data_IF_787160083650
#
_entry.id   IF_787160083650
#
_cell.length_a   1.000
_cell.length_b   1.000
_cell.length_c   1.000
_cell.angle_alpha   90.00
_cell.angle_beta   90.00
_cell.angle_gamma   90.00
#
_symmetry.space_group_name_H-M   'P 1'
#
loop_
_entity.id
_entity.type
_entity.pdbx_description
1 polymer ?
#
# COMPACT_ATOMS: atom_id res chain seq x y z
N UNK A 1 53.82 75.22 -40.29
CA UNK A 1 52.74 74.40 -40.93
C UNK A 1 51.78 75.16 -41.11
N UNK A 2 50.71 75.91 -41.96
CA UNK A 2 49.83 76.40 -42.72
C UNK A 2 48.43 75.92 -42.43
N UNK A 3 47.76 76.13 -42.03
CA UNK A 3 46.32 75.67 -41.40
C UNK A 3 45.85 75.92 -42.91
N UNK A 4 45.21 75.08 -43.79
CA UNK A 4 44.71 75.15 -45.11
C UNK A 4 42.95 75.92 -44.65
N UNK A 5 42.73 76.90 -44.69
CA UNK A 5 41.37 77.81 -44.84
C UNK A 5 40.12 76.51 -45.71
N UNK A 6 39.42 75.86 -45.08
CA UNK A 6 38.37 75.79 -46.03
C UNK A 6 37.18 76.43 -45.63
N UNK A 7 36.26 76.94 -46.75
CA UNK A 7 35.60 77.59 -47.15
C UNK A 7 33.94 76.79 -47.14
N UNK A 8 33.01 76.98 -46.78
CA UNK A 8 31.95 75.90 -47.19
C UNK A 8 30.70 77.14 -47.80
N UNK A 9 30.13 77.00 -48.61
CA UNK A 9 29.21 78.23 -49.42
C UNK A 9 28.02 76.81 -49.91
N UNK A 10 26.52 77.50 -49.43
CA UNK A 10 25.63 76.87 -49.97
C UNK A 10 25.46 77.62 -51.31
N UNK A 11 25.71 77.04 -52.17
CA UNK A 11 25.38 77.19 -54.06
C UNK A 11 24.47 76.57 -54.38
N UNK A 12 23.34 76.87 -54.81
CA UNK A 12 22.12 76.34 -55.21
C UNK A 12 21.76 74.78 -55.07
N UNK A 13 21.35 74.98 -53.78
CA UNK A 13 21.02 74.01 -52.63
C UNK A 13 22.25 72.65 -52.02
N UNK A 14 23.12 73.02 -52.76
CA UNK A 14 24.38 71.68 -52.51
C UNK A 14 25.50 72.88 -51.35
N UNK A 15 26.31 72.12 -50.70
CA UNK A 15 26.97 72.51 -50.21
C UNK A 15 28.69 72.15 -50.75
N UNK A 16 29.06 73.45 -51.24
CA UNK A 16 30.36 73.15 -52.07
C UNK A 16 31.24 73.60 -50.36
N UNK A 17 32.45 72.55 -50.90
CA UNK A 17 33.35 72.63 -49.97
C UNK A 17 34.75 72.68 -51.06
N UNK A 18 35.07 74.58 -50.61
CA UNK A 18 36.42 74.86 -51.42
C UNK A 18 37.53 74.72 -50.64
N UNK A 19 38.53 74.54 -50.67
CA UNK A 19 40.11 74.49 -50.34
C UNK A 19 41.18 75.02 -51.18
N UNK A 20 41.93 76.54 -50.73
CA UNK A 20 42.48 77.06 -51.69
C UNK A 20 44.09 76.27 -51.29
N UNK A 21 44.97 75.84 -52.35
CA UNK A 21 46.55 75.79 -51.93
C UNK A 21 47.41 77.07 -52.90
N UNK A 22 47.87 77.70 -52.18
CA UNK A 22 48.91 78.60 -52.99
C UNK A 22 50.27 78.46 -53.90
N UNK A 23 50.49 78.17 -55.10
CA UNK A 23 51.64 77.84 -55.79
C UNK A 23 52.78 78.86 -55.58
N UNK A 24 53.57 78.78 -54.71
CA UNK A 24 54.74 79.35 -54.84
C UNK A 24 56.11 79.32 -55.80
N UNK A 25 56.24 80.33 -56.06
CA UNK A 25 57.98 79.92 -56.64
C UNK A 25 59.14 79.94 -55.66
N UNK A 26 60.38 79.97 -56.08
CA UNK A 26 61.51 79.47 -55.22
C UNK A 26 61.80 80.80 -54.22
N UNK A 27 61.22 82.03 -54.48
CA UNK A 27 61.49 83.03 -53.52
C UNK A 27 60.16 83.36 -52.39
N UNK A 28 58.97 82.34 -52.13
CA UNK A 28 58.20 82.45 -51.81
C UNK A 28 56.91 83.40 -51.87
N UNK A 29 57.22 83.86 -52.88
CA UNK A 29 55.86 84.49 -53.70
C UNK A 29 54.67 84.07 -54.26
N UNK A 30 53.53 84.07 -53.80
CA UNK A 30 52.40 83.45 -54.27
C UNK A 30 52.01 83.59 -56.27
N UNK A 31 52.33 82.79 -56.66
CA UNK A 31 52.24 83.17 -58.16
C UNK A 31 50.64 83.03 -58.82
N UNK A 32 49.97 82.36 -57.48
CA UNK A 32 48.60 81.77 -57.99
C UNK A 32 47.97 80.95 -56.83
N UNK A 33 46.15 80.36 -56.97
CA UNK A 33 45.90 79.94 -55.74
C UNK A 33 45.14 78.61 -56.82
N UNK A 34 45.42 77.29 -56.51
CA UNK A 34 44.45 76.09 -57.33
C UNK A 34 43.47 75.92 -55.91
N UNK A 35 42.01 76.33 -56.62
CA UNK A 35 41.36 76.21 -55.83
C UNK A 35 40.59 74.59 -56.08
N UNK A 36 40.67 73.51 -55.19
CA UNK A 36 39.99 72.19 -55.18
C UNK A 36 38.67 72.56 -54.67
N UNK A 37 37.15 72.11 -55.36
CA UNK A 37 36.16 72.29 -55.30
C UNK A 37 34.95 71.14 -55.39
N UNK A 38 34.98 70.53 -53.73
CA UNK A 38 33.79 69.24 -54.23
C UNK A 38 32.55 69.47 -53.50
N UNK A 39 31.68 69.38 -54.87
CA UNK A 39 30.25 68.93 -53.77
C UNK A 39 29.85 67.92 -53.03
N UNK A 40 29.99 68.26 -52.24
CA UNK A 40 29.13 66.98 -51.28
C UNK A 40 27.56 66.83 -51.80
N UNK A 41 27.49 66.16 -52.34
CA UNK A 41 25.89 65.32 -53.20
C UNK A 41 25.44 64.70 -51.43
N UNK A 42 24.69 65.29 -50.96
CA UNK A 42 24.03 64.20 -49.84
C UNK A 42 23.40 63.67 -50.92
N UNK A 43 24.02 62.34 -50.90
CA UNK A 43 23.70 60.98 -51.26
C UNK A 43 22.39 61.01 -50.39
N UNK A 44 20.78 60.95 -50.67
CA UNK A 44 19.45 60.76 -50.59
C UNK A 44 19.09 59.81 -49.35
N UNK A 45 20.26 59.04 -48.63
CA UNK A 45 20.06 58.27 -47.62
C UNK A 45 19.05 59.45 -46.63
N UNK A 46 17.81 59.08 -46.66
CA UNK A 46 16.64 59.53 -45.47
C UNK A 46 17.24 60.12 -44.25
N UNK A 47 17.67 61.18 -43.86
CA UNK A 47 18.70 61.54 -42.69
C UNK A 47 17.81 60.72 -41.82
N UNK A 48 18.19 59.86 -41.18
CA UNK A 48 17.90 58.58 -40.01
C UNK A 48 18.19 59.04 -39.15
N UNK A 49 18.13 60.33 -38.15
CA UNK A 49 18.67 60.88 -37.12
C UNK A 49 19.25 59.62 -36.59
N UNK A 50 20.69 59.63 -35.96
CA UNK A 50 21.42 58.81 -34.93
C UNK A 50 20.19 58.28 -33.99
N UNK A 51 19.84 59.22 -33.20
CA UNK A 51 18.54 59.35 -32.44
C UNK A 51 17.70 58.37 -32.65
N UNK A 52 16.96 58.67 -34.09
CA UNK A 52 15.64 57.34 -34.11
C UNK A 52 16.43 55.88 -34.45
N UNK A 53 17.54 55.87 -34.95
CA UNK A 53 18.12 54.57 -34.87
C UNK A 53 18.51 53.87 -33.23
N UNK A 54 18.75 54.99 -32.54
CA UNK A 54 18.82 54.30 -30.78
C UNK A 54 17.73 54.36 -30.12
N UNK A 55 16.61 55.16 -30.94
CA UNK A 55 15.69 54.47 -30.17
C UNK A 55 14.45 53.27 -30.56
N UNK A 56 14.83 53.36 -31.82
CA UNK A 56 14.12 51.87 -32.82
C UNK A 56 15.02 50.79 -32.03
N UNK A 57 16.32 50.35 -32.46
CA UNK A 57 17.09 49.47 -31.96
C UNK A 57 16.91 49.55 -30.34
N UNK A 58 16.60 50.28 -29.49
CA UNK A 58 16.16 49.92 -27.73
C UNK A 58 14.64 49.92 -27.55
N UNK A 59 13.76 49.96 -28.48
CA UNK A 59 12.64 49.61 -28.38
C UNK A 59 12.57 48.49 -28.86
N UNK A 60 13.42 47.89 -29.46
CA UNK A 60 13.55 46.23 -30.40
C UNK A 60 13.93 45.57 -29.67
N UNK A 61 15.42 46.45 -28.40
CA UNK A 61 15.87 45.29 -27.69
C UNK A 61 14.93 45.27 -26.36
N UNK A 62 14.30 45.98 -26.31
CA UNK A 62 13.11 45.95 -25.26
C UNK A 62 12.17 45.00 -24.90
N UNK A 63 11.70 44.50 -26.20
CA UNK A 63 10.29 43.85 -26.78
C UNK A 63 11.10 42.87 -26.40
N UNK A 64 12.52 42.28 -27.44
CA UNK A 64 12.77 41.49 -27.30
C UNK A 64 13.34 40.82 -25.76
N UNK A 65 14.13 41.23 -24.79
CA UNK A 65 13.83 41.20 -23.70
C UNK A 65 12.98 40.80 -22.88
N UNK A 66 11.50 41.53 -22.98
CA UNK A 66 9.99 40.97 -22.47
C UNK A 66 9.87 39.74 -23.23
N UNK A 67 9.90 39.31 -24.28
CA UNK A 67 9.29 38.20 -24.74
C UNK A 67 10.32 37.35 -24.35
N UNK A 68 11.60 37.03 -24.40
CA UNK A 68 12.85 36.34 -23.79
C UNK A 68 12.28 36.12 -22.17
N UNK A 69 12.26 37.08 -21.76
CA UNK A 69 11.86 37.15 -20.41
C UNK A 69 10.56 36.26 -20.06
N UNK A 70 9.62 36.22 -21.06
CA UNK A 70 8.61 35.39 -20.80
C UNK A 70 8.29 33.95 -21.26
N UNK A 71 9.30 33.78 -22.54
CA UNK A 71 9.68 32.88 -22.94
C UNK A 71 10.19 31.77 -21.70
N UNK A 72 11.12 32.80 -21.26
CA UNK A 72 11.93 31.87 -19.97
C UNK A 72 11.14 31.72 -18.98
N UNK A 73 10.45 32.39 -17.96
CA UNK A 73 9.08 32.19 -17.55
C UNK A 73 8.36 31.19 -17.30
N UNK A 74 7.76 31.23 -19.05
CA UNK A 74 7.07 29.66 -18.99
C UNK A 74 7.71 28.34 -19.27
N UNK A 75 8.80 28.37 -19.63
CA UNK A 75 10.10 27.42 -19.71
C UNK A 75 10.69 26.78 -18.68
N UNK A 76 10.98 27.79 -17.66
CA UNK A 76 11.81 27.31 -16.70
C UNK A 76 11.10 27.66 -15.04
N UNK A 77 10.55 28.61 -14.96
CA UNK A 77 9.68 29.53 -13.85
C UNK A 77 8.42 29.13 -13.39
N UNK A 78 7.85 28.77 -14.44
CA UNK A 78 6.51 28.25 -14.19
C UNK A 78 6.60 26.30 -13.75
N UNK A 79 6.97 25.65 -14.64
CA UNK A 79 7.04 24.32 -14.23
C UNK A 79 7.94 23.66 -12.75
N UNK A 80 8.91 24.77 -12.46
CA UNK A 80 9.83 24.91 -11.37
C UNK A 80 8.97 25.35 -10.37
N UNK A 81 7.95 26.17 -10.03
CA UNK A 81 7.04 26.52 -9.01
C UNK A 81 5.62 25.27 -8.73
N UNK A 82 5.42 24.89 -10.13
CA UNK A 82 4.51 23.74 -9.96
C UNK A 82 4.89 22.94 -8.90
N UNK A 83 5.84 22.32 -9.56
CA UNK A 83 6.94 21.14 -8.58
C UNK A 83 6.68 21.46 -7.40
N UNK A 84 7.34 22.67 -6.78
CA UNK A 84 7.21 23.17 -5.25
C UNK A 84 6.26 23.37 -5.06
N UNK A 85 4.88 23.86 -5.82
CA UNK A 85 3.41 23.64 -4.54
C UNK A 85 2.89 22.26 -4.81
N UNK A 86 3.53 21.23 -5.69
CA UNK A 86 3.09 20.13 -5.40
C UNK A 86 3.56 19.34 -4.49
N UNK A 87 4.83 19.50 -4.03
CA UNK A 87 6.18 18.89 -2.97
C UNK A 87 5.44 19.67 -1.94
N UNK A 88 4.84 21.31 -1.52
CA UNK A 88 4.52 21.48 -0.69
C UNK A 88 2.97 20.62 -0.05
N UNK A 89 2.30 20.60 -1.24
CA UNK A 89 0.97 19.35 -1.09
C UNK A 89 1.21 18.14 -0.73
N UNK A 90 1.93 17.46 -0.95
CA UNK A 90 2.80 15.79 -0.42
C UNK A 90 3.14 16.09 1.08
N UNK A 91 3.74 17.32 1.71
CA UNK A 91 4.26 17.49 2.87
C UNK A 91 2.86 17.92 3.70
N UNK A 92 2.40 18.73 3.24
CA UNK A 92 0.93 18.49 3.69
C UNK A 92 -0.04 17.27 3.89
N UNK A 93 0.04 15.99 3.78
CA UNK A 93 -0.49 14.90 3.08
C UNK A 93 -1.35 14.88 2.23
N UNK A 94 -1.44 15.61 0.91
CA UNK A 94 -2.50 15.45 0.52
C UNK A 94 -1.65 14.29 -1.30
N UNK A 95 -1.82 13.35 -0.87
CA UNK A 95 -0.99 12.23 -1.66
C UNK A 95 -1.58 11.96 -2.67
N UNK A 96 -3.35 12.60 -2.81
CA UNK A 96 -4.15 11.68 -3.59
C UNK A 96 -4.22 13.06 -5.00
N UNK A 97 -3.31 13.94 -5.05
CA UNK A 97 -2.64 15.22 -6.16
C UNK A 97 -1.85 14.39 -7.06
N UNK A 98 -1.70 14.69 -8.56
CA UNK A 98 -1.59 14.37 -9.18
C UNK A 98 -0.41 15.12 -10.13
N UNK A 99 0.32 15.26 -10.47
CA UNK A 99 1.48 15.96 -11.55
C UNK A 99 1.35 15.27 -12.83
N UNK A 100 0.41 16.48 -13.48
CA UNK A 100 0.21 15.76 -14.97
C UNK A 100 1.48 16.61 -15.66
N UNK A 101 2.53 16.28 -15.61
CA UNK A 101 3.46 17.34 -16.66
C UNK A 101 3.79 16.38 -17.93
N UNK A 102 3.44 17.36 -18.86
CA UNK A 102 4.15 17.26 -20.63
C UNK A 102 5.19 17.22 -21.06
N UNK A 103 6.17 17.95 -20.16
CA UNK A 103 7.47 18.05 -20.23
C UNK A 103 8.08 16.63 -20.73
N UNK A 104 9.22 17.13 -21.43
CA UNK A 104 10.19 16.12 -22.04
C UNK A 104 11.46 16.16 -21.68
N UNK A 105 11.75 16.99 -20.68
CA UNK A 105 13.13 17.99 -19.99
C UNK A 105 13.22 17.04 -18.71
N UNK A 106 14.48 17.74 -17.98
CA UNK A 106 14.67 17.22 -16.38
C UNK A 106 13.59 17.25 -15.42
N UNK A 107 13.39 18.66 -15.96
CA UNK A 107 11.90 19.23 -15.47
C UNK A 107 10.78 18.10 -15.32
N UNK A 108 10.42 17.60 -16.34
CA UNK A 108 9.58 16.71 -16.90
C UNK A 108 9.87 15.37 -16.11
N UNK A 109 11.23 14.67 -15.83
CA UNK A 109 11.11 13.56 -15.37
C UNK A 109 11.04 13.69 -13.75
N UNK A 110 12.07 15.15 -13.31
CA UNK A 110 11.65 15.27 -11.81
C UNK A 110 10.08 15.24 -11.31
N UNK A 111 9.61 15.79 -12.39
CA UNK A 111 7.23 15.88 -12.24
C UNK A 111 7.14 14.30 -12.02
N UNK A 112 7.88 13.77 -12.66
CA UNK A 112 7.53 12.10 -12.78
C UNK A 112 7.08 11.19 -11.68
N UNK A 113 8.69 11.93 -11.25
CA UNK A 113 9.52 10.93 -10.33
C UNK A 113 8.48 11.48 -8.98
N UNK A 114 8.38 12.51 -8.84
CA UNK A 114 7.21 13.05 -7.71
C UNK A 114 6.08 12.14 -7.82
N UNK A 115 5.15 12.40 -8.90
CA UNK A 115 3.98 11.75 -9.39
C UNK A 115 4.27 10.19 -8.79
N UNK A 116 5.51 9.39 -8.62
CA UNK A 116 5.40 7.87 -8.37
C UNK A 116 5.70 7.70 -7.10
N UNK A 117 6.44 9.23 -6.34
CA UNK A 117 6.11 9.27 -4.75
C UNK A 117 5.36 9.57 -4.14
N UNK A 118 4.54 10.17 -5.02
CA UNK A 118 3.15 10.30 -4.03
C UNK A 118 2.13 9.24 -4.56
N UNK A 119 2.12 8.75 -5.65
CA UNK A 119 1.84 7.36 -5.28
C UNK A 119 2.24 6.52 -4.31
N UNK A 120 3.50 5.92 -3.90
CA UNK A 120 3.93 5.15 -3.05
C UNK A 120 3.21 5.47 -1.66
N UNK A 121 3.67 6.64 -1.48
CA UNK A 121 3.28 7.49 -0.56
C UNK A 121 1.41 7.29 0.09
N UNK A 122 0.68 7.45 -1.04
CA UNK A 122 -0.77 7.14 -0.51
C UNK A 122 -0.54 5.53 -0.42
N UNK A 123 -0.35 4.93 -1.01
CA UNK A 123 -0.28 3.60 -1.48
C UNK A 123 -0.05 2.99 0.17
N UNK A 124 0.79 3.57 0.85
CA UNK A 124 1.49 3.42 1.99
C UNK A 124 0.49 3.72 2.99
N UNK A 125 -0.37 4.85 2.79
CA UNK A 125 -1.03 5.75 3.86
C UNK A 125 -2.07 4.94 3.96
N UNK A 126 -3.23 4.03 2.82
CA UNK A 126 -4.07 3.54 2.71
C UNK A 126 -4.02 2.32 3.50
N UNK A 127 -2.52 1.68 3.35
CA UNK A 127 -2.46 0.42 4.34
C UNK A 127 -2.62 0.45 5.29
N UNK A 128 -1.36 1.17 6.26
CA UNK A 128 -1.58 2.14 7.00
C UNK A 128 -3.33 2.00 7.83
N UNK A 129 -3.80 2.77 7.28
CA UNK A 129 -5.33 3.76 7.57
C UNK A 129 -6.18 1.94 7.71
N UNK A 130 -6.21 1.10 6.81
CA UNK A 130 -6.26 -0.06 7.03
C UNK A 130 -6.27 -1.16 7.69
N UNK A 131 -4.62 -1.05 8.21
CA UNK A 131 -4.67 -1.89 8.84
C UNK A 131 -5.07 -1.08 10.72
N UNK A 132 -4.93 -0.05 10.69
CA UNK A 132 -5.44 0.60 11.95
C UNK A 132 -7.17 0.26 12.10
N UNK A 133 -7.89 0.23 11.16
CA UNK A 133 -9.56 -0.01 10.73
C UNK A 133 -9.20 -1.43 11.40
N UNK A 134 -8.91 -2.33 10.81
CA UNK A 134 -8.87 -4.07 11.54
C UNK A 134 -8.23 -4.25 12.68
N UNK A 135 -7.29 -2.93 12.88
CA UNK A 135 -6.78 -3.34 14.37
C UNK A 135 -8.01 -2.94 15.45
N UNK A 136 -8.59 -1.44 15.51
CA UNK A 136 -9.52 -1.10 15.97
C UNK A 136 -10.84 -2.40 16.51
N UNK A 137 -11.30 -2.36 14.86
CA UNK A 137 -12.77 -3.72 14.56
C UNK A 137 -12.38 -4.34 15.84
N UNK A 138 -10.89 -5.36 15.52
CA UNK A 138 -10.55 -6.41 16.38
C UNK A 138 -10.61 -6.07 17.73
N UNK A 139 -10.15 -5.13 18.38
CA UNK A 139 -9.90 -4.65 19.86
C UNK A 139 -11.53 -4.52 20.18
N UNK A 140 -12.48 -4.25 19.34
CA UNK A 140 -13.81 -3.85 19.67
C UNK A 140 -14.47 -5.28 19.70
N UNK A 141 -14.49 -6.01 18.58
CA UNK A 141 -15.12 -7.38 19.05
C UNK A 141 -14.39 -8.44 19.97
N UNK A 142 -13.11 -8.37 20.40
CA UNK A 142 -12.84 -9.04 21.74
C UNK A 142 -13.17 -8.28 23.46
N UNK A 143 -13.66 -7.08 23.02
CA UNK A 143 -14.42 -6.30 24.17
C UNK A 143 -16.10 -6.77 24.66
N UNK A 144 -16.29 -6.88 23.22
CA UNK A 144 -18.13 -7.49 23.06
C UNK A 144 -17.72 -8.81 23.46
N UNK A 145 -16.70 -10.04 22.96
CA UNK A 145 -17.00 -11.61 23.13
C UNK A 145 -16.41 -11.76 24.43
N UNK A 146 -15.62 -10.82 25.29
CA UNK A 146 -15.28 -10.76 26.92
C UNK A 146 -16.90 -10.29 27.99
N UNK A 147 -17.36 -9.15 27.40
CA UNK A 147 -18.08 -8.62 28.01
C UNK A 147 -19.17 -9.66 28.25
N UNK A 148 -19.76 -10.34 26.97
CA UNK A 148 -21.03 -11.04 27.39
C UNK A 148 -21.22 -12.20 28.40
N UNK A 149 -19.74 -13.23 28.28
CA UNK A 149 -19.83 -14.29 29.73
C UNK A 149 -19.68 -13.80 30.73
N UNK A 150 -18.85 -12.63 30.92
CA UNK A 150 -18.93 -11.92 31.82
C UNK A 150 -20.00 -11.39 32.59
N UNK A 151 -20.92 -10.74 31.67
CA UNK A 151 -22.45 -10.62 32.34
C UNK A 151 -23.31 -11.71 32.77
N UNK A 152 -22.96 -12.65 32.04
CA UNK A 152 -23.88 -14.02 32.35
C UNK A 152 -23.44 -14.31 33.60
N UNK A 153 -21.85 -14.57 33.90
CA UNK A 153 -21.49 -15.33 35.23
C UNK A 153 -22.28 -14.20 36.33
N UNK A 154 -21.97 -12.95 35.95
CA UNK A 154 -22.35 -12.03 37.16
C UNK A 154 -23.74 -11.65 37.52
N UNK A 155 -24.66 -12.03 36.59
CA UNK A 155 -26.09 -12.33 36.10
C UNK A 155 -26.63 -13.54 36.94
N UNK A 156 -25.71 -14.47 37.03
CA UNK A 156 -26.03 -15.45 37.44
C UNK A 156 -25.63 -15.76 38.88
N UNK A 157 -24.70 -15.06 39.22
CA UNK A 157 -24.35 -15.47 40.93
C UNK A 157 -25.20 -13.80 41.32
N UNK A 158 -25.83 -13.26 40.90
CA UNK A 158 -26.34 -12.07 41.45
C UNK A 158 -28.30 -12.38 41.49
N UNK A 159 -28.22 -13.48 40.94
CA UNK A 159 -29.73 -14.43 41.20
C UNK A 159 -29.61 -15.72 42.31
N UNK A 160 -28.36 -15.97 42.32
CA UNK A 160 -28.35 -16.96 43.49
C UNK A 160 -28.32 -16.09 44.54
N UNK A 161 -27.48 -15.03 44.94
CA UNK A 161 -27.38 -14.02 46.19
C UNK A 161 -28.74 -13.88 46.58
N UNK A 162 -29.41 -13.30 45.18
CA UNK A 162 -30.87 -12.50 46.09
C UNK A 162 -31.94 -13.46 46.24
N UNK A 163 -31.54 -14.54 46.13
CA UNK A 163 -32.66 -15.51 46.38
C UNK A 163 -33.57 -15.71 45.59
N UNK A 164 -33.15 -15.37 44.05
CA UNK A 164 -34.37 -15.60 43.10
C UNK A 164 -34.41 -17.28 42.90
N UNK A 165 -33.41 -17.94 42.46
CA UNK A 165 -33.11 -19.02 42.62
C UNK A 165 -32.70 -19.95 43.71
N UNK A 166 -33.92 -20.71 43.98
CA UNK A 166 -33.43 -21.37 45.53
C UNK A 166 -34.04 -23.02 45.50
N UNK A 167 -34.32 -23.97 44.30
CA UNK A 167 -34.42 -24.92 44.20
C UNK A 167 -32.65 -25.62 43.71
N UNK A 168 -32.56 -26.76 44.34
CA UNK A 168 -31.46 -27.38 44.31
C UNK A 168 -30.86 -27.70 43.49
N UNK A 169 -31.86 -28.41 41.93
CA UNK A 169 -31.71 -28.77 40.09
C UNK A 169 -31.50 -27.75 39.89
N UNK A 170 -32.17 -26.49 40.20
CA UNK A 170 -31.89 -24.77 39.58
C UNK A 170 -30.53 -24.44 39.33
N UNK A 171 -30.36 -24.19 40.72
CA UNK A 171 -28.99 -23.47 41.72
C UNK A 171 -27.41 -24.21 40.85
N UNK A 172 -27.91 -26.06 40.81
CA UNK A 172 -26.91 -26.60 39.90
C UNK A 172 -26.75 -26.06 38.56
N UNK A 173 -27.81 -26.24 38.04
CA UNK A 173 -27.70 -25.42 36.35
C UNK A 173 -26.90 -24.03 35.95
N UNK A 174 -27.52 -22.90 37.33
CA UNK A 174 -26.64 -21.69 37.21
C UNK A 174 -25.06 -22.22 37.41
N UNK A 175 -24.85 -22.97 38.48
CA UNK A 175 -23.33 -23.33 38.58
C UNK A 175 -22.48 -23.90 37.50
N UNK A 176 -23.38 -24.36 36.68
CA UNK A 176 -22.95 -25.27 35.39
C UNK A 176 -23.18 -24.09 34.27
N UNK A 177 -24.04 -23.68 33.98
CA UNK A 177 -23.62 -22.44 33.46
C UNK A 177 -22.27 -21.58 33.69
N UNK A 178 -22.51 -21.21 34.93
CA UNK A 178 -20.95 -20.23 35.03
C UNK A 178 -19.84 -20.74 34.84
N UNK A 179 -19.66 -22.07 35.08
CA UNK A 179 -18.56 -22.86 35.07
C UNK A 179 -18.33 -23.12 33.23
N UNK A 180 -19.29 -23.44 32.47
CA UNK A 180 -19.35 -23.02 30.71
C UNK A 180 -18.88 -21.90 30.11
N UNK A 181 -18.79 -20.95 30.73
CA UNK A 181 -18.84 -19.34 30.87
C UNK A 181 -17.25 -19.05 30.70
N UNK A 182 -17.02 -19.50 32.08
CA UNK A 182 -15.62 -19.31 32.64
C UNK A 182 -14.62 -20.49 31.86
N UNK A 183 -15.08 -21.78 31.18
CA UNK A 183 -14.24 -22.53 30.42
C UNK A 183 -14.15 -21.52 29.26
N UNK A 184 -15.23 -21.37 28.46
CA UNK A 184 -15.10 -20.46 27.15
C UNK A 184 -14.21 -19.11 27.34
N UNK A 185 -14.80 -18.66 28.40
CA UNK A 185 -13.39 -17.22 28.80
C UNK A 185 -12.10 -17.40 28.40
N UNK A 186 -11.51 -18.59 29.13
CA UNK A 186 -10.66 -19.13 29.41
C UNK A 186 -9.63 -19.33 28.09
N UNK A 187 -10.40 -20.06 27.38
CA UNK A 187 -10.17 -20.76 25.92
C UNK A 187 -10.02 -19.21 25.02
N UNK A 188 -11.07 -18.22 25.05
CA UNK A 188 -10.81 -17.16 24.77
C UNK A 188 -9.27 -16.17 24.56
N UNK A 189 -9.38 -16.08 25.82
CA UNK A 189 -7.71 -16.02 26.20
C UNK A 189 -6.71 -16.51 25.52
N UNK A 190 -6.43 -17.89 25.49
CA UNK A 190 -5.86 -18.81 25.32
C UNK A 190 -5.27 -18.27 23.94
N UNK A 191 -6.58 -18.50 23.02
CA UNK A 191 -6.98 -18.10 21.75
C UNK A 191 -6.42 -17.20 21.47
N UNK A 192 -6.23 -16.28 22.23
CA UNK A 192 -6.00 -14.77 22.04
C UNK A 192 -4.47 -14.55 21.97
N UNK A 193 -4.00 -15.17 23.00
CA UNK A 193 -2.34 -14.81 23.32
C UNK A 193 -1.87 -15.50 22.13
N UNK A 194 -2.65 -16.45 21.86
CA UNK A 194 -1.64 -17.69 20.54
C UNK A 194 -1.63 -17.12 19.24
N UNK A 195 -2.97 -16.43 18.88
CA UNK A 195 -2.86 -15.47 17.90
C UNK A 195 -1.69 -14.27 17.67
N UNK A 196 -1.88 -13.70 18.79
CA UNK A 196 -1.17 -12.46 19.12
C UNK A 196 0.64 -13.00 18.96
N UNK A 197 1.25 -14.19 19.34
CA UNK A 197 1.82 -14.82 19.59
C UNK A 197 2.34 -15.22 18.31
N UNK A 198 1.72 -15.93 17.00
CA UNK A 198 1.60 -16.17 15.82
C UNK A 198 1.84 -15.16 14.92
N UNK A 199 1.34 -13.56 15.24
CA UNK A 199 1.63 -12.65 14.82
C UNK A 199 2.38 -11.64 14.41
N UNK A 200 3.67 -12.08 15.99
CA UNK A 200 4.41 -11.51 16.18
C UNK A 200 6.07 -12.00 14.95
N UNK A 201 6.25 -10.96 14.41
CA UNK A 201 7.41 -11.19 14.06
C UNK A 201 8.85 -11.84 14.11
N UNK A 202 8.72 -11.53 15.24
CA UNK A 202 9.85 -12.36 16.06
C UNK A 202 9.65 -13.51 16.90
N UNK A 203 8.51 -13.98 16.76
CA UNK A 203 7.82 -15.06 17.39
C UNK A 203 8.84 -16.61 16.30
N UNK A 204 9.53 -17.37 16.57
CA UNK A 204 10.20 -18.28 15.99
C UNK A 204 9.36 -19.36 16.47
N UNK A 205 9.32 -20.26 15.33
CA UNK A 205 8.42 -21.49 15.32
C UNK A 205 9.56 -22.45 15.31
N UNK A 206 9.09 -23.39 16.21
CA UNK A 206 10.59 -24.56 16.41
C UNK A 206 10.81 -25.79 15.68
N UNK A 207 11.39 -25.50 14.20
CA UNK A 207 11.39 -26.44 13.21
C UNK A 207 12.25 -27.06 12.98
N UNK A 208 11.39 -28.14 12.97
CA UNK A 208 11.94 -29.22 13.32
C UNK A 208 11.95 -30.67 11.95
N UNK A 209 12.11 -31.66 11.99
CA UNK A 209 12.16 -32.77 10.97
C UNK A 209 11.18 -33.49 11.99
N UNK A 210 9.55 -33.33 11.08
CA UNK A 210 7.93 -34.26 11.80
C UNK A 210 8.01 -35.19 10.80
N UNK A 211 7.89 -36.57 11.35
CA UNK A 211 6.96 -37.70 10.31
C UNK A 211 5.71 -37.66 10.49
N UNK A 212 5.03 -37.41 9.24
CA UNK A 212 3.86 -36.77 9.29
C UNK A 212 2.39 -38.11 9.80
N UNK A 213 3.56 -39.60 9.72
CA UNK A 213 2.79 -40.34 10.15
C UNK A 213 2.42 -40.16 11.65
N UNK A 214 3.70 -39.92 12.37
CA UNK A 214 3.84 -39.69 13.96
C UNK A 214 2.77 -38.91 14.40
N UNK A 215 2.55 -37.45 13.64
CA UNK A 215 1.88 -36.50 13.50
C UNK A 215 0.24 -36.68 13.52
N UNK A 216 -0.06 -37.65 12.33
CA UNK A 216 -1.45 -37.87 12.05
C UNK A 216 -1.85 -39.23 12.76
N UNK A 217 -1.31 -39.65 13.73
CA UNK A 217 -1.53 -40.94 14.60
C UNK A 217 -1.92 -40.06 15.52
N UNK A 218 -1.18 -39.48 16.22
CA UNK A 218 -1.24 -38.66 17.44
C UNK A 218 -2.64 -37.32 17.51
N UNK A 219 -2.80 -37.04 16.30
CA UNK A 219 -4.20 -36.32 15.54
C UNK A 219 -5.68 -37.27 15.46
N UNK A 220 -4.94 -38.29 15.32
CA UNK A 220 -5.82 -39.76 14.81
C UNK A 220 -6.75 -40.11 16.30
N UNK A 221 -5.76 -40.57 17.05
CA UNK A 221 -6.11 -40.38 18.79
C UNK A 221 -6.76 -39.32 19.55
N UNK A 222 -6.58 -38.43 19.20
CA UNK A 222 -7.65 -37.14 19.62
C UNK A 222 -8.91 -36.81 19.00
N UNK A 223 -8.75 -36.62 17.81
CA UNK A 223 -10.26 -36.90 16.46
C UNK A 223 -11.05 -38.36 17.32
N UNK A 224 -10.26 -39.76 17.54
CA UNK A 224 -11.34 -40.47 17.48
C UNK A 224 -12.10 -40.16 18.96
N UNK A 225 -11.07 -40.12 19.73
CA UNK A 225 -11.87 -39.66 21.20
C UNK A 225 -13.50 -38.77 21.09
N UNK A 226 -12.81 -37.74 20.39
CA UNK A 226 -13.73 -36.60 20.51
C UNK A 226 -15.14 -36.99 19.48
N UNK A 227 -15.00 -37.52 18.67
CA UNK A 227 -15.51 -38.23 17.57
C UNK A 227 -16.78 -39.63 18.43
N UNK A 228 -16.16 -40.38 19.27
CA UNK A 228 -16.66 -41.09 20.09
C UNK A 228 -17.67 -40.80 21.15
N UNK A 229 -17.30 -39.68 21.95
CA UNK A 229 -17.81 -38.62 22.89
C UNK A 229 -19.72 -38.27 22.17
N UNK A 230 -19.28 -37.61 20.73
CA UNK A 230 -20.37 -37.28 19.90
C UNK A 230 -21.34 -38.48 19.26
N UNK A 231 -21.05 -39.65 19.20
CA UNK A 231 -21.18 -40.73 18.48
C UNK A 231 -21.10 -40.11 16.73
N UNK A 232 -20.01 -39.51 16.82
CA UNK A 232 -19.34 -39.92 14.58
C UNK A 232 -18.93 -40.96 14.37
N UNK A 233 -18.61 -41.13 13.44
CA UNK A 233 -17.80 -42.07 12.98
C UNK A 233 -16.68 -41.53 12.33
N UNK A 234 -15.73 -42.09 12.90
CA UNK A 234 -14.54 -41.46 12.18
C UNK A 234 -13.22 -42.77 11.60
N UNK A 235 -13.35 -42.07 10.47
CA UNK A 235 -12.30 -42.72 9.49
C UNK A 235 -10.91 -42.18 9.34
N UNK A 236 -9.84 -43.36 9.74
CA UNK A 236 -8.40 -42.81 9.41
C UNK A 236 -7.84 -43.85 8.25
N UNK A 237 -7.62 -42.72 7.39
CA UNK A 237 -6.62 -44.06 6.52
C UNK A 237 -4.90 -43.64 6.60
N UNK A 238 -4.62 -44.60 7.51
CA UNK A 238 -3.39 -44.47 7.53
C UNK A 238 -2.35 -44.43 5.80
N UNK A 239 -1.29 -43.47 5.92
CA UNK A 239 -0.31 -43.13 4.69
C UNK A 239 0.45 -44.45 4.23
N UNK A 240 0.49 -44.43 3.10
CA UNK A 240 1.33 -45.83 2.95
C UNK A 240 2.80 -45.51 3.00
N UNK A 241 3.37 -44.44 2.58
CA UNK A 241 4.75 -44.02 2.69
C UNK A 241 4.80 -42.50 3.62
N UNK A 242 5.92 -43.08 4.52
CA UNK A 242 6.75 -42.10 5.50
C UNK A 242 6.61 -41.16 4.47
N UNK A 243 6.74 -39.81 4.96
CA UNK A 243 6.30 -38.77 4.90
C UNK A 243 6.88 -37.50 5.81
N UNK A 244 8.34 -37.06 5.28
CA UNK A 244 8.72 -35.94 6.07
C UNK A 244 8.45 -34.68 5.72
N UNK A 245 8.60 -33.76 6.54
CA UNK A 245 8.30 -32.15 6.50
C UNK A 245 9.38 -31.35 7.33
N UNK A 246 9.13 -30.55 7.30
CA UNK A 246 9.93 -29.04 8.07
C UNK A 246 9.21 -28.43 8.72
N UNK A 247 8.87 -28.57 9.48
CA UNK A 247 7.73 -27.92 10.84
C UNK A 247 8.20 -28.06 11.90
N UNK A 248 7.04 -27.28 12.61
CA UNK A 248 6.90 -27.02 14.50
C UNK A 248 5.44 -28.25 14.68
N UNK A 249 6.02 -29.25 15.01
CA UNK A 249 5.38 -30.51 15.28
C UNK A 249 4.01 -30.17 16.36
N UNK A 250 4.24 -29.34 17.70
CA UNK A 250 3.13 -28.77 17.74
C UNK A 250 2.23 -27.87 17.30
N UNK A 251 2.90 -26.65 16.53
CA UNK A 251 1.68 -26.20 15.61
C UNK A 251 1.17 -27.11 14.51
N UNK A 252 1.61 -27.45 13.86
CA UNK A 252 0.79 -28.86 12.72
C UNK A 252 0.06 -29.12 13.93
N UNK A 253 0.51 -30.26 14.86
CA UNK A 253 -0.58 -30.89 15.41
C UNK A 253 -1.89 -30.01 15.54
N UNK A 254 -1.47 -28.44 16.38
CA UNK A 254 -2.79 -28.16 17.35
C UNK A 254 -3.64 -27.60 15.48
N UNK A 255 -2.94 -27.42 14.57
CA UNK A 255 -4.02 -26.72 13.42
C UNK A 255 -4.75 -27.52 13.02
N UNK A 256 -4.38 -28.83 12.50
CA UNK A 256 -5.36 -29.90 12.08
C UNK A 256 -6.53 -30.54 13.28
N UNK A 257 -6.01 -30.41 14.65
CA UNK A 257 -7.09 -30.81 15.84
C UNK A 257 -8.09 -29.83 15.67
N UNK A 258 -7.85 -28.03 15.39
CA UNK A 258 -8.62 -26.94 15.23
C UNK A 258 -9.85 -27.37 14.21
N UNK A 259 -9.24 -27.99 12.78
CA UNK A 259 -9.97 -28.36 12.03
C UNK A 259 -11.25 -29.41 12.25
N UNK A 260 -10.36 -30.53 12.67
CA UNK A 260 -10.54 -31.74 13.66
C UNK A 260 -12.28 -31.56 14.51
N UNK A 261 -11.77 -31.07 15.21
CA UNK A 261 -12.92 -29.93 16.43
C UNK A 261 -14.31 -29.72 15.53
N UNK A 262 -13.64 -28.74 15.09
CA UNK A 262 -14.92 -28.26 14.15
C UNK A 262 -15.84 -29.10 13.23
N UNK A 263 -15.27 -30.42 12.97
CA UNK A 263 -15.37 -31.18 11.52
C UNK A 263 -16.49 -32.09 12.62
N UNK A 264 -15.58 -32.60 13.81
CA UNK A 264 -16.96 -32.89 14.55
C UNK A 264 -17.89 -32.30 15.46
N UNK A 265 -17.69 -30.84 15.75
CA UNK A 265 -18.73 -29.99 16.28
C UNK A 265 -19.91 -30.12 15.19
N UNK A 266 -19.52 -30.04 13.56
CA UNK A 266 -21.04 -29.50 13.00
C UNK A 266 -21.10 -30.89 12.22
N UNK A 267 -20.63 -32.08 12.58
CA UNK A 267 -21.24 -33.28 12.09
C UNK A 267 -21.89 -34.11 12.93
N UNK A 268 -23.46 -34.22 12.80
CA UNK A 268 -24.43 -35.03 13.34
C UNK A 268 -24.23 -36.14 13.87
N UNK A 269 -24.59 -36.89 14.67
CA UNK A 269 -24.17 -38.31 15.44
C UNK A 269 -24.59 -39.25 14.01
N UNK A 270 -23.88 -40.39 14.52
CA UNK A 270 -24.05 -41.37 13.44
C UNK A 270 -23.37 -41.26 11.81
N UNK A 271 -23.11 -39.35 11.60
CA UNK A 271 -22.60 -39.10 10.05
C UNK A 271 -20.82 -39.46 10.34
N UNK A 272 -20.23 -39.34 9.55
CA UNK A 272 -18.65 -39.64 9.51
C UNK A 272 -18.30 -37.92 9.34
N UNK A 273 -16.57 -38.22 9.82
CA UNK A 273 -15.75 -37.71 9.69
C UNK A 273 -14.28 -38.20 9.10
N UNK A 274 -13.53 -38.31 8.57
CA UNK A 274 -12.82 -38.51 8.14
C UNK A 274 -11.21 -37.59 7.70
N UNK A 275 -10.19 -38.47 8.18
CA UNK A 275 -8.56 -37.83 7.89
C UNK A 275 -7.65 -38.82 7.24
N UNK A 276 -7.32 -38.06 6.00
CA UNK A 276 -6.33 -39.12 5.32
C UNK A 276 -5.30 -38.44 4.33
N UNK A 277 -4.18 -39.07 4.08
CA UNK A 277 -2.68 -38.26 3.88
C UNK A 277 -2.85 -39.00 2.15
N UNK A 278 -2.82 -37.93 0.90
CA UNK A 278 -3.23 -37.72 -0.18
C UNK A 278 -1.82 -37.55 -0.56
N UNK A 279 -0.68 -38.17 -0.99
CA UNK A 279 0.40 -37.51 -1.66
C UNK A 279 1.45 -36.71 -0.66
N UNK A 280 1.61 -35.71 -0.65
CA UNK A 280 1.63 -34.61 0.12
C UNK A 280 0.67 -33.56 0.87
N UNK A 281 -0.75 -33.89 0.48
CA UNK A 281 -2.07 -33.09 0.96
C UNK A 281 -2.29 -33.89 2.30
N UNK A 282 -2.70 -33.81 3.57
CA UNK A 282 -3.76 -34.01 4.57
C UNK A 282 -4.97 -33.66 4.45
N UNK A 283 -5.75 -34.66 4.52
CA UNK A 283 -7.52 -34.17 3.95
C UNK A 283 -8.72 -34.43 5.38
N UNK A 284 -8.92 -33.65 5.53
CA UNK A 284 -10.02 -33.47 6.67
C UNK A 284 -11.24 -33.34 5.72
N UNK A 285 -11.81 -34.66 6.03
CA UNK A 285 -13.88 -34.07 5.13
C UNK A 285 -14.54 -34.72 6.12
N UNK A 286 -15.74 -34.03 6.53
CA UNK A 286 -16.72 -34.19 7.48
C UNK A 286 -17.94 -34.77 6.69
N UNK A 287 -19.23 -35.02 6.89
CA UNK A 287 -20.62 -35.34 6.32
C UNK A 287 -21.79 -34.31 7.81
N UNK A 288 -20.79 -33.34 7.87
CA UNK A 288 -21.26 -31.71 8.24
C UNK A 288 -22.50 -30.84 7.86
N UNK A 289 -23.14 -30.54 8.53
CA UNK A 289 -24.34 -29.16 7.65
C UNK A 289 -23.72 -28.40 6.49
N UNK A 290 -22.30 -28.52 6.30
CA UNK A 290 -21.18 -27.80 5.09
C UNK A 290 -21.46 -26.14 5.15
N UNK A 291 -20.95 -25.41 4.49
CA UNK A 291 -20.90 -23.83 4.95
C UNK A 291 -21.43 -22.82 3.65
N UNK A 292 -22.29 -22.50 3.54
CA UNK A 292 -22.31 -21.58 2.14
C UNK A 292 -21.54 -20.89 1.74
N UNK A 293 -21.50 -21.07 0.33
CA UNK A 293 -20.16 -20.33 -0.52
C UNK A 293 -20.18 -18.64 -0.34
N UNK A 294 -20.94 -18.10 0.22
CA UNK A 294 -20.59 -16.77 0.45
C UNK A 294 -20.01 -16.65 1.49
N UNK A 295 -19.95 -17.30 2.55
CA UNK A 295 -19.05 -17.38 3.56
C UNK A 295 -17.70 -17.73 3.62
N UNK A 296 -17.55 -19.18 2.72
CA UNK A 296 -16.00 -19.43 2.57
C UNK A 296 -15.10 -18.48 1.89
N UNK A 297 -15.20 -17.21 1.82
CA UNK A 297 -14.42 -16.47 1.90
C UNK A 297 -13.55 -16.03 3.18
N UNK A 298 -14.56 -15.88 4.10
CA UNK A 298 -14.54 -15.40 4.90
C UNK A 298 -14.47 -16.05 6.38
N UNK A 299 -14.46 -17.39 6.23
CA UNK A 299 -14.10 -18.63 7.47
C UNK A 299 -12.87 -18.52 8.36
N UNK A 300 -12.04 -17.76 7.73
CA UNK A 300 -10.40 -17.60 8.43
C UNK A 300 -10.30 -16.20 8.62
N UNK A 301 -11.27 -15.90 8.92
CA UNK A 301 -11.46 -14.05 9.51
C UNK A 301 -11.53 -14.24 10.87
N UNK A 302 -11.19 -13.70 11.95
CA UNK A 302 -11.23 -13.65 13.28
C UNK A 302 -12.65 -13.15 13.59
N UNK A 303 -12.98 -14.41 14.67
CA UNK A 303 -14.38 -14.11 15.67
C UNK A 303 -15.52 -14.44 14.37
N UNK A 304 -15.36 -14.61 13.41
CA UNK A 304 -16.31 -14.83 12.16
C UNK A 304 -17.10 -16.56 12.95
N UNK A 305 -18.20 -16.47 12.73
CA UNK A 305 -19.00 -17.34 13.07
C UNK A 305 -20.06 -17.76 11.67
N UNK A 306 -20.47 -18.93 11.75
CA UNK A 306 -22.13 -18.88 10.60
C UNK A 306 -22.69 -18.63 11.45
N UNK A 307 -24.19 -18.39 11.04
CA UNK A 307 -25.20 -17.85 11.35
C UNK A 307 -26.16 -18.93 11.98
N UNK A 308 -25.85 -20.21 11.59
CA UNK A 308 -26.46 -20.70 11.57
C UNK A 308 -26.29 -21.78 12.55
N UNK A 309 -24.79 -21.74 13.39
CA UNK A 309 -24.69 -22.62 14.36
C UNK A 309 -25.02 -22.27 16.12
N UNK A 310 -25.41 -22.83 16.85
CA UNK A 310 -26.03 -22.64 17.85
C UNK A 310 -24.94 -23.11 19.08
N UNK A 311 -23.73 -23.71 18.36
CA UNK A 311 -22.98 -24.55 19.34
C UNK A 311 -21.46 -23.17 19.40
N UNK A 312 -20.84 -23.49 20.77
CA UNK A 312 -20.02 -22.65 21.93
C UNK A 312 -18.59 -22.31 20.81
N UNK A 313 -18.10 -21.49 20.24
CA UNK A 313 -16.89 -21.76 19.98
C UNK A 313 -16.09 -20.12 19.95
N UNK A 314 -15.09 -20.09 19.84
CA UNK A 314 -14.69 -18.08 19.65
C UNK A 314 -14.37 -17.89 18.60
N UNK A 315 -14.26 -18.52 17.36
CA UNK A 315 -14.05 -18.33 16.04
C UNK A 315 -12.43 -17.75 15.89
N UNK A 316 -11.85 -18.06 16.86
CA UNK A 316 -10.34 -17.57 16.27
C UNK A 316 -9.50 -19.00 15.94
N UNK A 317 -9.97 -20.20 16.10
CA UNK A 317 -9.73 -21.12 15.79
C UNK A 317 -9.23 -21.63 14.35
N UNK A 318 -10.32 -21.23 13.54
CA UNK A 318 -9.61 -21.19 12.05
C UNK A 318 -9.07 -19.95 11.59
N UNK A 319 -8.46 -18.57 12.02
CA UNK A 319 -7.51 -18.02 12.22
C UNK A 319 -6.29 -18.00 12.82
N UNK A 320 -6.24 -19.03 13.82
CA UNK A 320 -4.78 -19.86 14.04
C UNK A 320 -4.57 -20.56 13.20
N UNK A 321 -5.56 -21.58 12.64
CA UNK A 321 -5.27 -22.58 11.54
C UNK A 321 -4.41 -21.76 10.27
N UNK A 322 -5.15 -20.77 9.79
CA UNK A 322 -4.84 -19.80 8.81
C UNK A 322 -3.56 -19.04 8.87
N UNK A 323 -2.96 -18.72 10.05
CA UNK A 323 -1.87 -18.21 10.62
C UNK A 323 -0.46 -19.46 10.67
N UNK A 324 -0.86 -20.43 11.35
CA UNK A 324 0.03 -21.55 11.24
C UNK A 324 0.56 -22.09 9.73
N UNK A 325 -0.34 -22.20 8.94
CA UNK A 325 -0.40 -22.64 7.89
C UNK A 325 0.37 -22.05 6.73
N UNK A 326 0.16 -20.51 7.07
CA UNK A 326 0.78 -19.79 6.51
C UNK A 326 2.96 -19.20 7.02
N UNK A 327 2.53 -19.62 7.97
CA UNK A 327 4.16 -19.77 8.33
C UNK A 327 4.78 -21.04 8.15
N UNK A 328 4.45 -21.94 7.83
CA UNK A 328 4.81 -23.22 7.19
C UNK A 328 4.84 -23.56 5.62
N UNK A 329 4.32 -21.80 5.14
CA UNK A 329 4.24 -22.38 3.51
C UNK A 329 3.25 -23.31 3.46
N UNK A 330 2.64 -23.92 4.11
CA UNK A 330 1.34 -24.58 3.57
C UNK A 330 0.17 -24.07 2.86
N UNK A 331 -0.02 -24.65 1.66
CA UNK A 331 -1.68 -24.26 1.01
C UNK A 331 -3.05 -24.43 1.99
N UNK A 332 -3.99 -24.07 1.57
CA UNK A 332 -4.98 -24.49 3.04
C UNK A 332 -5.99 -23.98 1.64
N UNK A 333 -6.89 -25.45 0.79
CA UNK A 333 -7.94 -25.57 0.62
C UNK A 333 -9.54 -25.60 1.19
N UNK A 334 -10.20 -24.98 0.39
CA UNK A 334 -11.84 -25.86 1.41
C UNK A 334 -12.71 -25.80 0.42
N UNK A 335 -13.30 -26.81 0.00
CA UNK A 335 -14.41 -27.57 -0.60
C UNK A 335 -15.38 -27.78 0.40
N UNK A 336 -16.90 -27.20 0.39
CA UNK A 336 -17.92 -26.98 0.98
C UNK A 336 -19.65 -27.13 0.15
N UNK A 337 -20.48 -27.95 0.44
CA UNK A 337 -21.77 -27.72 0.08
C UNK A 337 -23.01 -27.87 1.43
N UNK A 338 -23.57 -26.53 1.53
CA UNK A 338 -24.82 -26.86 2.73
C UNK A 338 -25.22 -28.42 2.33
N UNK A 339 -25.20 -29.21 3.10
CA UNK A 339 -26.30 -30.54 3.70
C UNK A 339 -25.53 -31.50 3.11
N UNK A 340 -23.96 -31.54 2.44
CA UNK A 340 -23.06 -32.52 2.18
C UNK A 340 -21.82 -33.04 3.07
N UNK A 341 -21.53 -31.25 3.61
CA UNK A 341 -20.02 -31.14 4.41
C UNK A 341 -19.46 -30.68 3.97
N UNK A 342 -17.97 -30.67 4.54
CA UNK A 342 -17.03 -29.81 4.17
C UNK A 342 -15.58 -31.06 3.82
N UNK A 343 -14.38 -29.91 3.44
CA UNK A 343 -13.05 -30.86 2.99
C UNK A 343 -12.12 -29.78 3.09
N UNK A 344 -11.36 -30.02 4.03
CA UNK A 344 -10.23 -29.36 4.18
C UNK A 344 -8.83 -29.89 3.38
N UNK A 345 -8.00 -29.39 2.73
CA UNK A 345 -7.05 -29.70 2.27
C UNK A 345 -5.57 -28.92 2.79
N UNK A 346 -4.56 -30.06 3.11
CA UNK A 346 -3.40 -28.54 4.03
C UNK A 346 -2.05 -29.34 2.47
N UNK A 347 -1.70 -29.08 1.44
CA UNK A 347 -0.67 -29.37 0.85
C UNK A 347 0.31 -28.47 1.45
N UNK A 348 1.47 -29.53 1.58
CA UNK A 348 2.65 -29.00 2.15
C UNK A 348 3.57 -28.37 1.12
N UNK A 349 4.64 -27.89 1.40
CA UNK A 349 5.79 -27.10 0.14
C UNK A 349 6.32 -28.21 0.13
N UNK A 350 6.81 -28.41 -1.34
CA UNK A 350 8.22 -29.08 -1.55
C UNK A 350 9.21 -29.08 -1.03
N UNK A 351 9.95 -29.91 -0.19
CA UNK A 351 10.98 -29.62 0.79
C UNK A 351 12.21 -29.01 0.14
N UNK A 352 11.94 -28.17 0.49
CA UNK A 352 13.57 -27.34 0.05
C UNK A 352 14.76 -28.09 0.46
N UNK A 353 15.66 -29.06 -0.05
CA UNK A 353 16.71 -29.77 0.29
C UNK A 353 17.43 -28.80 0.84
#
# INVERSE_FOLDING_TARGET
MGKTPFLSAKIDGETHLTTGMPIMNARSHVLGVVLLESTLRELGFAQVSSSDILLVSGALAFVLTVLLGALFSRMFTQPITAVQRFAGKLAGGEYEARMNSAQRDEIGELARSMDILARRLFEARSRDERLREQQSAFFATISHELKTPVTVIRGSLEALRDGVVSGGDDVRAYYNQMLTECKGLQRLIIDLLELSRLQNADFSLNMGSVDVRELLGDVAMSAGALCSRKGVRFDCREPGNALQIVGDYARLRQMLLVVLDNAVKFTAEGKRVSLALEGKTIVIADEGIGIPAEELAHIFDRFRRTRRSNEQGTGLGLAICSEVARRHGIAIDVASRVGEGTTFRFTFPDGGS
#
